data_IF_201708078311
#
_entry.id   IF_201708078311
#
_cell.length_a   1.000
_cell.length_b   1.000
_cell.length_c   1.000
_cell.angle_alpha   90.00
_cell.angle_beta   90.00
_cell.angle_gamma   90.00
#
_symmetry.space_group_name_H-M   'P 1'
#
loop_
_entity.id
_entity.type
_entity.pdbx_description
1 polymer ?
#
# COMPACT_ATOMS: atom_id res chain seq x y z
N UNK A 1 4.00 -6.42 -34.73
CA UNK A 1 2.71 -6.77 -34.91
C UNK A 1 2.09 -7.26 -33.99
N UNK A 2 1.37 -6.95 -32.90
CA UNK A 2 0.26 -7.67 -32.04
C UNK A 2 1.06 -8.66 -30.94
N UNK A 3 2.15 -8.09 -29.81
CA UNK A 3 1.51 -9.60 -29.18
C UNK A 3 2.18 -8.64 -27.77
N UNK A 4 2.06 -7.64 -27.40
CA UNK A 4 2.63 -6.62 -25.82
C UNK A 4 0.82 -6.39 -24.89
N UNK A 5 0.21 -6.22 -25.32
CA UNK A 5 -1.26 -6.43 -24.59
C UNK A 5 -2.80 -6.97 -24.91
N UNK A 6 -3.03 -7.91 -24.39
CA UNK A 6 -4.18 -8.40 -24.83
C UNK A 6 -5.42 -8.14 -24.56
N UNK A 7 -5.66 -6.89 -23.26
CA UNK A 7 -6.46 -6.74 -23.24
C UNK A 7 -7.21 -5.10 -23.36
N UNK A 8 -6.59 -4.54 -24.19
CA UNK A 8 -7.06 -3.00 -24.91
C UNK A 8 -8.73 -2.89 -25.44
N UNK A 9 -8.88 -4.09 -26.08
CA UNK A 9 -10.02 -4.40 -27.15
C UNK A 9 -11.08 -5.55 -26.93
N UNK A 10 -11.19 -5.86 -25.59
CA UNK A 10 -12.67 -6.52 -25.81
C UNK A 10 -13.26 -5.95 -24.28
N UNK A 11 -14.67 -5.75 -25.10
CA UNK A 11 -15.89 -5.59 -23.90
C UNK A 11 -16.03 -6.91 -23.39
N UNK A 12 -15.66 -7.64 -22.15
CA UNK A 12 -15.98 -8.46 -21.17
C UNK A 12 -16.06 -8.15 -19.50
N UNK A 13 -16.82 -8.55 -18.95
CA UNK A 13 -17.34 -8.09 -17.78
C UNK A 13 -16.48 -7.72 -16.52
N UNK A 14 -16.62 -6.99 -15.82
CA UNK A 14 -15.82 -6.85 -14.65
C UNK A 14 -15.70 -8.38 -13.86
N UNK A 15 -14.20 -8.53 -13.95
CA UNK A 15 -13.65 -9.38 -12.97
C UNK A 15 -12.40 -8.88 -12.22
N UNK A 16 -12.52 -8.98 -11.10
CA UNK A 16 -11.78 -8.54 -10.04
C UNK A 16 -10.01 -8.61 -10.71
N UNK A 17 -9.64 -7.36 -10.19
CA UNK A 17 -7.83 -7.03 -10.47
C UNK A 17 -6.86 -8.29 -9.70
N UNK A 18 -7.46 -9.51 -8.99
CA UNK A 18 -7.25 -10.40 -8.26
C UNK A 18 -6.59 -11.65 -9.23
N UNK A 19 -7.48 -12.06 -10.18
CA UNK A 19 -7.26 -12.62 -11.46
C UNK A 19 -6.42 -12.73 -12.24
N UNK A 20 -5.99 -11.18 -12.45
CA UNK A 20 -5.20 -10.96 -13.75
C UNK A 20 -3.38 -10.97 -13.03
N UNK A 21 -3.32 -10.55 -11.94
CA UNK A 21 -1.85 -10.77 -11.20
C UNK A 21 -1.13 -12.85 -11.02
N UNK A 22 -2.68 -12.84 -10.83
CA UNK A 22 -2.08 -14.67 -10.44
C UNK A 22 -1.64 -15.30 -12.21
N UNK A 23 -2.53 -14.43 -12.84
CA UNK A 23 -2.37 -15.00 -14.61
C UNK A 23 -1.16 -14.84 -14.81
N UNK A 24 -0.46 -13.92 -14.72
CA UNK A 24 0.75 -13.24 -14.92
C UNK A 24 1.79 -13.80 -14.15
N UNK A 25 2.04 -14.64 -13.02
CA UNK A 25 2.85 -15.26 -12.27
C UNK A 25 3.14 -16.87 -13.34
N UNK A 26 1.85 -17.01 -13.05
CA UNK A 26 1.53 -18.44 -13.77
C UNK A 26 2.63 -18.57 -15.14
N UNK A 27 1.88 -17.31 -15.73
CA UNK A 27 2.65 -17.28 -17.54
C UNK A 27 4.18 -17.09 -17.34
N UNK A 28 4.85 -16.30 -16.20
CA UNK A 28 5.91 -16.37 -16.29
C UNK A 28 6.98 -17.29 -15.54
N UNK A 29 5.86 -18.27 -14.46
CA UNK A 29 6.68 -19.50 -14.46
C UNK A 29 6.91 -20.47 -15.44
N UNK A 30 5.97 -20.62 -16.60
CA UNK A 30 6.20 -20.95 -17.23
C UNK A 30 7.31 -20.42 -18.82
N UNK A 31 7.78 -19.46 -18.72
CA UNK A 31 8.70 -18.84 -19.47
C UNK A 31 9.66 -19.67 -19.06
N UNK A 32 10.13 -20.88 -19.70
CA UNK A 32 11.24 -21.79 -19.94
C UNK A 32 12.40 -21.09 -20.16
N UNK A 33 14.05 -20.72 -19.61
CA UNK A 33 15.13 -20.66 -19.63
C UNK A 33 16.16 -20.03 -18.13
N UNK A 34 15.45 -19.73 -17.09
CA UNK A 34 15.99 -19.43 -16.07
C UNK A 34 15.66 -20.55 -14.71
N UNK A 35 16.46 -21.54 -14.71
CA UNK A 35 16.18 -22.11 -13.30
C UNK A 35 15.99 -21.05 -12.17
N UNK A 36 15.32 -21.80 -11.39
CA UNK A 36 15.07 -20.56 -10.55
C UNK A 36 15.51 -21.30 -9.42
N UNK A 37 16.48 -21.10 -8.54
CA UNK A 37 17.87 -21.52 -7.60
C UNK A 37 16.94 -21.08 -6.38
N UNK A 38 16.15 -19.61 -6.53
CA UNK A 38 15.54 -19.17 -4.84
C UNK A 38 13.95 -19.27 -4.96
N UNK A 39 13.27 -19.57 -3.87
CA UNK A 39 11.82 -19.35 -3.35
C UNK A 39 10.90 -17.99 -4.23
N UNK A 40 12.39 -17.36 -4.05
CA UNK A 40 12.09 -15.86 -4.28
C UNK A 40 12.24 -15.12 -5.25
N UNK A 41 12.78 -16.14 -5.58
CA UNK A 41 12.98 -15.86 -7.45
C UNK A 41 11.45 -15.13 -8.42
N UNK A 42 11.84 -14.47 -9.34
CA UNK A 42 10.77 -13.73 -9.88
C UNK A 42 9.95 -12.90 -9.50
N UNK A 43 10.44 -12.15 -8.54
CA UNK A 43 9.64 -11.16 -8.15
C UNK A 43 10.93 -10.20 -8.79
N UNK A 44 10.08 -9.22 -9.30
CA UNK A 44 11.14 -8.23 -9.93
C UNK A 44 11.62 -6.64 -8.99
N UNK A 45 12.73 -6.93 -8.92
CA UNK A 45 13.28 -5.73 -8.03
C UNK A 45 13.06 -3.97 -8.32
N UNK A 46 12.34 -4.11 -9.63
CA UNK A 46 11.35 -2.78 -9.95
C UNK A 46 9.85 -2.67 -9.51
N UNK A 47 9.77 -3.15 -8.40
CA UNK A 47 8.16 -2.96 -7.95
C UNK A 47 8.17 -2.02 -7.09
N UNK A 48 7.11 -1.20 -6.85
CA UNK A 48 6.86 -0.52 -5.71
C UNK A 48 7.16 -1.32 -3.88
N UNK A 49 7.57 -0.52 -3.43
CA UNK A 49 7.96 -1.47 -2.05
C UNK A 49 7.32 -2.11 -1.35
N UNK A 50 6.00 -1.71 -1.48
CA UNK A 50 4.75 -2.10 -0.72
C UNK A 50 4.29 -3.92 -1.28
N UNK A 51 4.11 -3.71 -2.99
CA UNK A 51 3.86 -4.62 -3.53
C UNK A 51 5.23 -5.60 -3.78
N UNK A 52 6.22 -5.18 -3.16
CA UNK A 52 7.54 -5.91 -3.25
C UNK A 52 7.08 -6.83 -1.96
N UNK A 53 6.92 -6.04 -1.07
CA UNK A 53 6.87 -6.86 0.35
C UNK A 53 5.65 -7.64 0.44
N UNK A 54 4.96 -7.44 -0.27
CA UNK A 54 3.99 -8.59 -0.45
C UNK A 54 4.02 -9.58 -1.18
N UNK A 55 4.41 -9.17 -2.22
CA UNK A 55 5.04 -10.82 -3.05
C UNK A 55 5.74 -11.56 -2.46
N UNK A 56 6.92 -10.85 -1.87
CA UNK A 56 7.90 -11.58 -1.01
C UNK A 56 7.17 -12.58 0.03
N UNK A 57 6.20 -11.96 0.81
CA UNK A 57 5.49 -12.77 1.98
C UNK A 57 4.35 -13.84 1.40
N UNK A 58 3.80 -13.16 0.54
CA UNK A 58 2.61 -14.53 -0.56
C UNK A 58 4.09 -15.70 -1.05
N UNK A 59 5.24 -15.62 -1.34
CA UNK A 59 5.72 -16.63 -1.72
C UNK A 59 6.33 -17.42 -0.74
N UNK A 60 6.47 -16.64 0.34
CA UNK A 60 7.18 -17.23 1.73
C UNK A 60 5.95 -18.34 2.60
N UNK A 61 4.79 -17.78 2.36
CA UNK A 61 3.59 -18.09 2.74
C UNK A 61 3.46 -19.76 1.98
N UNK A 62 3.45 -19.84 0.47
CA UNK A 62 3.33 -20.63 -0.52
C UNK A 62 4.47 -21.92 -0.29
N UNK A 63 5.36 -21.61 1.02
CA UNK A 63 6.13 -23.17 1.25
C UNK A 63 6.15 -23.31 2.95
N UNK A 64 4.83 -22.60 3.32
CA UNK A 64 4.64 -22.94 4.91
C UNK A 64 5.43 -22.04 5.66
N UNK A 65 6.16 -20.80 5.31
CA UNK A 65 6.76 -19.97 6.16
C UNK A 65 5.40 -18.85 5.70
N UNK A 66 4.06 -19.00 7.00
CA UNK A 66 3.29 -17.94 7.28
C UNK A 66 2.77 -18.37 8.78
N UNK A 67 2.33 -17.12 9.11
CA UNK A 67 1.53 -17.33 10.63
C UNK A 67 0.86 -18.16 10.83
N UNK A 68 0.51 -18.76 12.01
CA UNK A 68 -0.79 -20.04 11.86
C UNK A 68 -2.22 -19.35 12.04
N UNK A 69 -2.24 -18.26 13.10
CA UNK A 69 -3.29 -17.50 13.40
C UNK A 69 -3.59 -15.48 13.14
N UNK A 70 -4.06 -15.46 13.52
CA UNK A 70 -4.39 -13.86 13.20
C UNK A 70 -3.50 -13.09 14.43
N UNK A 71 -4.10 -14.02 15.19
CA UNK A 71 -3.42 -13.61 16.86
C UNK A 71 -1.99 -13.34 16.92
N UNK A 72 -1.28 -14.04 15.85
CA UNK A 72 0.23 -14.00 15.78
C UNK A 72 0.59 -13.07 15.37
N UNK A 73 -0.17 -12.79 13.90
CA UNK A 73 0.36 -11.53 12.64
C UNK A 73 0.30 -10.45 13.98
N UNK A 74 -1.05 -9.94 14.25
CA UNK A 74 -1.24 -8.72 15.21
C UNK A 74 -0.21 -8.82 16.48
N UNK A 75 0.44 -9.85 17.11
CA UNK A 75 0.97 -10.03 18.17
C UNK A 75 2.63 -9.41 17.48
N UNK A 76 2.52 -10.01 16.22
CA UNK A 76 3.81 -9.33 15.65
C UNK A 76 4.00 -8.14 14.97
N UNK A 77 3.03 -7.62 14.79
CA UNK A 77 3.02 -6.13 13.96
C UNK A 77 3.40 -4.92 15.36
N UNK A 78 2.54 -5.36 16.61
CA UNK A 78 2.49 -4.83 17.79
C UNK A 78 3.84 -5.23 18.63
N UNK A 79 4.73 -6.27 18.16
CA UNK A 79 6.16 -6.02 18.86
C UNK A 79 7.31 -5.23 18.00
N UNK A 80 6.82 -5.00 16.77
CA UNK A 80 7.57 -3.98 15.29
C UNK A 80 7.47 -2.75 15.42
N UNK A 81 6.24 -2.70 16.21
CA UNK A 81 5.83 -1.15 16.56
C UNK A 81 6.71 -0.76 17.94
N UNK A 82 6.48 -1.37 19.18
CA UNK A 82 7.43 -1.12 20.46
C UNK A 82 8.84 -1.48 20.04
N UNK A 83 9.77 -2.14 19.29
CA UNK A 83 10.65 -1.98 18.76
C UNK A 83 11.47 -0.66 18.33
N UNK A 84 10.63 -0.65 16.72
CA UNK A 84 10.38 0.79 16.22
C UNK A 84 10.69 2.12 17.68
N UNK A 85 9.78 2.22 18.49
CA UNK A 85 9.46 3.59 19.60
C UNK A 85 11.04 3.46 20.16
N UNK A 86 11.26 1.82 20.52
CA UNK A 86 12.56 2.11 21.48
C UNK A 86 13.65 2.76 20.62
N UNK A 87 13.83 2.54 19.42
CA UNK A 87 15.41 2.88 19.10
C UNK A 87 14.67 4.60 18.16
N UNK A 88 13.47 5.20 18.34
CA UNK A 88 13.06 6.67 18.64
C UNK A 88 13.98 6.85 19.80
N UNK A 89 13.41 6.27 21.16
CA UNK A 89 13.74 6.78 22.18
C UNK A 89 15.01 6.47 22.54
N UNK A 90 16.10 6.12 21.68
CA UNK A 90 17.56 5.73 21.87
C UNK A 90 18.10 6.64 21.31
N UNK A 91 17.14 7.63 20.01
CA UNK A 91 17.62 8.63 19.05
C UNK A 91 19.13 8.09 18.18
N UNK A 92 18.80 6.86 17.88
CA UNK A 92 19.27 6.03 16.90
C UNK A 92 18.51 5.52 15.74
N UNK A 93 18.78 6.94 14.71
CA UNK A 93 18.14 7.10 13.67
C UNK A 93 17.92 5.92 12.48
N UNK A 94 19.40 4.97 12.33
CA UNK A 94 19.66 4.16 11.19
C UNK A 94 18.76 3.01 11.88
N UNK A 95 18.72 2.56 13.36
CA UNK A 95 17.67 1.35 13.46
C UNK A 95 16.71 2.00 13.23
N UNK A 96 16.27 3.17 14.01
CA UNK A 96 14.78 3.33 13.90
C UNK A 96 14.35 3.53 12.55
N UNK A 97 15.39 3.86 11.11
CA UNK A 97 14.65 3.83 9.70
C UNK A 97 14.50 1.96 9.71
N UNK A 98 15.38 1.14 9.83
CA UNK A 98 15.44 -0.25 10.33
C UNK A 98 14.26 -0.88 10.38
N UNK A 99 13.64 -0.38 11.46
CA UNK A 99 12.55 -0.83 12.62
C UNK A 99 11.54 -0.34 11.88
N UNK A 100 11.67 0.90 11.45
CA UNK A 100 10.66 1.61 10.58
C UNK A 100 9.89 0.88 9.42
N UNK A 101 10.79 0.70 8.91
CA UNK A 101 10.45 -1.38 7.96
C UNK A 101 10.28 -2.28 8.08
N UNK A 102 10.54 -2.60 9.43
CA UNK A 102 9.60 -3.92 10.21
C UNK A 102 8.24 -3.51 10.23
N UNK A 103 8.15 -2.44 10.94
CA UNK A 103 6.65 -1.70 11.21
C UNK A 103 5.74 -2.50 9.52
N UNK A 104 6.16 -1.69 8.63
CA UNK A 104 5.49 -1.16 7.18
C UNK A 104 5.48 -2.64 7.02
N UNK A 105 6.33 -3.47 6.59
CA UNK A 105 6.17 -4.95 6.23
C UNK A 105 5.51 -6.30 7.32
N UNK A 106 5.48 -6.28 8.09
CA UNK A 106 4.50 -6.32 9.36
C UNK A 106 2.99 -6.25 9.13
N UNK A 107 3.21 -4.56 9.14
CA UNK A 107 1.60 -4.16 8.86
C UNK A 107 1.32 -4.87 7.01
N UNK A 108 2.01 -4.33 5.94
CA UNK A 108 1.56 -5.45 4.75
C UNK A 108 1.24 -7.29 4.94
N UNK A 109 1.93 -7.61 6.18
CA UNK A 109 1.72 -9.18 6.30
C UNK A 109 0.14 -9.25 6.73
N UNK A 110 -0.38 -8.26 7.82
CA UNK A 110 -1.81 -8.03 8.16
C UNK A 110 -2.56 -7.70 7.11
N UNK A 111 -2.27 -6.86 6.18
CA UNK A 111 -2.83 -6.50 4.92
C UNK A 111 -3.12 -8.26 4.34
N UNK A 112 -1.75 -8.85 4.00
CA UNK A 112 -2.27 -9.86 3.32
C UNK A 112 -2.99 -11.00 3.78
N UNK A 113 -3.20 -11.16 5.21
CA UNK A 113 -3.69 -11.79 5.98
C UNK A 113 -5.51 -11.82 5.75
N UNK A 114 -5.65 -10.40 5.53
CA UNK A 114 -6.95 -10.09 5.18
C UNK A 114 -7.13 -9.82 3.60
N UNK A 115 -6.39 -9.82 2.97
CA UNK A 115 -6.80 -10.04 1.50
C UNK A 115 -6.53 -8.13 1.22
N UNK A 116 -5.53 -7.51 1.88
CA UNK A 116 -5.46 -6.21 0.91
C UNK A 116 -4.28 -6.19 0.75
N UNK A 117 -4.60 -5.34 -0.65
CA UNK A 117 -3.69 -5.42 -1.03
C UNK A 117 -3.01 -3.74 -0.81
N UNK A 118 -1.94 -3.83 0.02
CA UNK A 118 -0.94 -2.38 0.71
C UNK A 118 -1.13 -1.11 -0.32
N UNK A 119 -0.85 -1.64 -1.29
CA UNK A 119 -0.50 -0.42 -2.62
C UNK A 119 -1.45 0.06 -2.94
N UNK A 120 -2.73 -1.12 -2.91
CA UNK A 120 -3.99 -0.18 -3.55
C UNK A 120 -4.84 0.62 -2.36
N UNK A 121 -4.72 0.02 -1.22
CA UNK A 121 -5.18 0.87 0.38
C UNK A 121 -4.86 2.57 0.01
N UNK A 122 -3.16 2.15 0.08
CA UNK A 122 -2.41 3.53 -0.06
C UNK A 122 -2.69 4.56 -0.97
N UNK A 123 -3.17 4.00 -2.19
CA UNK A 123 -3.22 4.15 -3.59
C UNK A 123 -4.85 5.31 -3.43
N UNK A 124 -5.72 4.60 -2.64
CA UNK A 124 -7.11 5.33 -2.43
C UNK A 124 -6.96 6.31 -1.30
N UNK A 125 -5.92 6.21 -0.42
CA UNK A 125 -5.93 7.29 1.11
C UNK A 125 -5.46 8.39 0.42
N UNK A 126 -4.03 7.98 -0.54
CA UNK A 126 -3.51 9.49 -1.25
C UNK A 126 -4.58 10.07 -2.32
N UNK A 127 -5.49 9.73 -3.13
CA UNK A 127 -6.26 10.14 -4.14
C UNK A 127 -7.41 10.63 -2.96
N UNK A 128 -7.99 10.11 -1.69
CA UNK A 128 -8.72 10.98 -0.90
C UNK A 128 -7.95 12.20 -0.01
N UNK A 129 -6.93 12.00 0.04
CA UNK A 129 -6.38 13.41 0.40
C UNK A 129 -6.25 14.29 -0.51
N UNK A 130 -5.91 13.66 -1.42
CA UNK A 130 -5.78 15.07 -2.90
C UNK A 130 -7.25 16.02 -3.24
N UNK A 131 -7.84 15.04 -3.06
CA UNK A 131 -9.50 15.61 -3.21
C UNK A 131 -10.10 16.57 -2.35
N UNK A 132 -9.11 15.90 -1.07
CA UNK A 132 -10.07 16.95 0.82
C UNK A 132 -9.07 17.79 0.34
N UNK A 133 -7.69 17.75 -0.27
CA UNK A 133 -6.71 19.07 0.28
C UNK A 133 -7.04 20.84 -1.05
N UNK A 134 -7.35 19.54 -2.28
CA UNK A 134 -7.80 20.73 -3.04
C UNK A 134 -9.30 21.37 -2.97
N UNK A 135 -10.31 20.80 -1.92
CA UNK A 135 -11.16 21.70 -1.49
C UNK A 135 -10.60 22.50 -0.69
N UNK A 136 -9.74 21.83 0.08
CA UNK A 136 -9.09 23.38 1.27
C UNK A 136 -8.78 24.51 0.46
N UNK A 137 -7.91 24.04 -0.50
CA UNK A 137 -6.87 25.07 -1.44
C UNK A 137 -8.03 25.98 -2.26
N UNK A 138 -9.28 25.42 -3.02
CA UNK A 138 -10.48 26.33 -2.69
C UNK A 138 -11.00 27.16 -2.20
N UNK A 139 -11.18 26.85 -1.35
CA UNK A 139 -11.64 27.71 0.21
C UNK A 139 -10.88 29.06 0.62
N UNK A 140 -9.74 28.42 0.65
CA UNK A 140 -8.86 29.13 0.83
C UNK A 140 -8.70 30.57 -0.13
N UNK A 141 -8.65 29.98 -1.69
CA UNK A 141 -8.75 30.45 -3.14
C UNK A 141 -9.99 31.61 -2.47
N UNK A 142 -10.79 31.54 -2.55
CA UNK A 142 -12.16 32.12 -2.52
C UNK A 142 -12.70 33.05 -1.41
N UNK A 143 -11.82 32.87 -0.08
CA UNK A 143 -11.87 33.80 1.10
C UNK A 143 -11.16 35.39 0.68
N UNK A 144 -10.33 35.54 -0.52
CA UNK A 144 -9.02 36.15 -0.94
C UNK A 144 -7.77 36.47 -0.31
N UNK A 145 -7.89 35.21 1.01
CA UNK A 145 -6.63 35.35 2.06
C UNK A 145 -5.59 34.56 1.78
N UNK A 146 -4.48 34.47 2.24
CA UNK A 146 -2.95 33.67 1.90
C UNK A 146 -3.33 32.75 2.56
N UNK A 147 -2.81 31.53 2.71
CA UNK A 147 -2.85 30.78 3.88
C UNK A 147 -1.86 30.75 5.29
N UNK A 148 -0.89 31.66 4.98
CA UNK A 148 -0.37 32.26 6.32
C UNK A 148 -1.32 32.70 7.43
N UNK A 149 -2.67 33.57 6.55
CA UNK A 149 -3.73 34.23 7.34
C UNK A 149 -4.59 33.25 7.85
N UNK A 150 -4.47 31.99 8.03
CA UNK A 150 -5.59 30.81 8.73
C UNK A 150 -4.65 30.16 9.58
N UNK A 151 -5.21 29.64 10.90
CA UNK A 151 -4.76 28.89 11.75
C UNK A 151 -5.38 27.80 11.35
N UNK A 152 -4.32 26.79 11.53
CA UNK A 152 -4.62 25.30 11.34
C UNK A 152 -5.85 25.13 11.97
N UNK A 153 -6.81 25.42 12.71
CA UNK A 153 -8.34 25.09 13.27
C UNK A 153 -9.07 25.83 12.46
N UNK A 154 -9.12 26.71 11.24
CA UNK A 154 -9.60 27.25 10.63
C UNK A 154 -9.42 26.45 9.26
N UNK A 155 -8.42 25.77 9.00
CA UNK A 155 -7.90 25.26 7.66
C UNK A 155 -8.71 23.84 8.05
N UNK A 156 -8.54 23.23 8.95
CA UNK A 156 -9.36 21.98 9.62
C UNK A 156 -10.96 22.22 9.16
N UNK A 157 -11.74 23.54 9.58
CA UNK A 157 -13.38 23.80 9.44
C UNK A 157 -13.35 23.06 7.57
N UNK A 158 -12.60 23.64 6.61
CA UNK A 158 -12.88 23.66 5.39
C UNK A 158 -12.39 21.87 5.59
N UNK A 159 -11.52 21.37 5.75
CA UNK A 159 -11.09 20.01 5.47
C UNK A 159 -12.50 19.24 5.92
N UNK A 160 -13.13 19.79 7.36
CA UNK A 160 -13.89 18.78 7.81
C UNK A 160 -15.18 18.88 6.90
N UNK A 161 -15.63 20.18 6.11
CA UNK A 161 -16.43 20.72 4.95
C UNK A 161 -16.36 19.43 3.76
N UNK A 162 -15.18 19.58 3.65
CA UNK A 162 -14.50 18.82 2.29
C UNK A 162 -15.04 17.08 2.54
N UNK A 163 -14.71 16.74 3.80
CA UNK A 163 -15.25 15.19 4.22
C UNK A 163 -16.80 14.91 4.34
N UNK A 164 -17.48 15.91 4.39
CA UNK A 164 -18.95 15.86 4.35
C UNK A 164 -19.27 15.88 3.14
N UNK A 165 -18.48 17.08 1.77
CA UNK A 165 -18.77 17.30 0.76
C UNK A 165 -18.99 16.27 -0.55
N UNK A 166 -17.54 15.38 0.27
CA UNK A 166 -17.30 14.65 -0.91
C UNK A 166 -17.13 13.08 -0.74
N UNK A 167 -17.49 12.82 0.68
CA UNK A 167 -18.33 11.22 1.18
C UNK A 167 -19.68 11.02 0.62
N UNK A 168 -20.43 12.24 0.18
CA UNK A 168 -21.32 11.83 -0.48
C UNK A 168 -21.50 11.68 -1.99
N UNK A 169 -20.15 11.30 -2.57
CA UNK A 169 -20.09 11.02 -4.35
C UNK A 169 -18.97 9.73 -4.25
N UNK A 170 -19.23 9.19 -3.06
CA UNK A 170 -18.42 7.83 -3.31
C UNK A 170 -19.34 6.47 -2.40
#
# INVERSE_FOLDING_TARGET
>A
MVRRHPHVFQTADRETVGDTLATWEELKAKEKGHERTSILDGISPGLPALLRAQKLQEKASKVGFDWPTEEGVWAKFYEEIDEFKQEIFKKDVEKAEEEGGDVLFSLINLFKWYKIVGENALHRTNTKFIRRFSYVEQEVQRSGKKWEDFTLKELDEFWDAAKVKLNSND
#
